data_IF_137570885912
#
_entry.id   IF_137570885912
#
_cell.length_a   1.000
_cell.length_b   1.000
_cell.length_c   1.000
_cell.angle_alpha   90.00
_cell.angle_beta   90.00
_cell.angle_gamma   90.00
#
_symmetry.space_group_name_H-M   'P 1'
#
loop_
_entity.id
_entity.type
_entity.pdbx_description
1 polymer ?
#
# COMPACT_ATOMS: atom_id res chain seq x y z
N UNK A 1 -31.42 -9.63 -1.88
CA UNK A 1 -30.45 -9.82 -1.45
C UNK A 1 -30.02 -11.42 -1.35
N UNK A 2 -29.36 -11.53 -2.24
CA UNK A 2 -28.87 -13.02 -2.61
C UNK A 2 -27.85 -13.53 -1.07
N UNK A 3 -27.92 -14.29 -0.54
CA UNK A 3 -26.82 -14.95 0.75
C UNK A 3 -26.16 -15.69 -0.28
N UNK A 4 -24.77 -15.10 -0.88
CA UNK A 4 -23.49 -16.21 -1.30
C UNK A 4 -23.54 -17.00 -0.31
N UNK A 5 -23.41 -18.67 -0.40
CA UNK A 5 -23.25 -19.22 0.71
C UNK A 5 -21.81 -19.37 0.94
N UNK A 6 -21.63 -18.74 1.76
CA UNK A 6 -19.83 -18.80 2.19
C UNK A 6 -19.48 -19.78 2.47
N UNK A 7 -18.62 -20.11 1.44
CA UNK A 7 -17.87 -21.84 1.11
C UNK A 7 -17.40 -21.85 2.78
N UNK A 8 -17.14 -23.13 3.01
CA UNK A 8 -16.23 -23.61 3.89
C UNK A 8 -14.71 -23.14 2.97
N UNK A 9 -13.82 -22.24 3.60
CA UNK A 9 -12.93 -21.48 3.06
C UNK A 9 -11.54 -23.10 2.88
N UNK A 10 -11.52 -23.31 1.59
CA UNK A 10 -9.80 -24.28 1.73
C UNK A 10 -9.01 -23.62 1.68
N UNK A 11 -8.53 -23.88 3.23
CA UNK A 11 -7.06 -23.62 3.53
C UNK A 11 -5.78 -23.59 2.54
N UNK A 12 -6.08 -24.56 1.88
CA UNK A 12 -4.70 -25.22 1.35
C UNK A 12 -4.44 -23.62 -0.10
N UNK A 13 -5.21 -22.53 -0.76
CA UNK A 13 -6.03 -21.67 -1.27
C UNK A 13 -5.61 -20.39 -0.50
N UNK A 14 -6.17 -20.08 0.70
CA UNK A 14 -6.30 -19.16 1.20
C UNK A 14 -4.44 -18.52 2.55
N UNK A 15 -4.43 -20.16 2.81
CA UNK A 15 -2.85 -19.77 3.85
C UNK A 15 -1.93 -19.64 3.13
N UNK A 16 -1.64 -19.83 1.86
CA UNK A 16 -0.55 -19.25 0.94
C UNK A 16 -0.42 -18.02 0.79
N UNK A 17 -1.73 -17.50 0.68
CA UNK A 17 -2.12 -15.47 0.06
C UNK A 17 -1.80 -14.81 1.45
N UNK A 18 -1.96 -15.38 3.14
CA UNK A 18 -2.17 -14.69 4.10
C UNK A 18 -0.31 -14.87 4.07
N UNK A 19 0.45 -16.16 3.56
CA UNK A 19 1.78 -16.09 3.85
C UNK A 19 2.32 -14.99 2.88
N UNK A 20 2.46 -14.60 1.51
CA UNK A 20 2.64 -14.04 0.84
C UNK A 20 2.60 -12.55 1.87
N UNK A 21 1.78 -11.89 2.40
CA UNK A 21 1.20 -10.86 2.48
C UNK A 21 2.12 -10.81 3.80
N UNK A 22 2.21 -11.54 4.90
CA UNK A 22 3.18 -11.76 5.83
C UNK A 22 4.56 -10.61 5.36
N UNK A 23 4.72 -11.61 3.94
CA UNK A 23 6.31 -11.79 3.93
C UNK A 23 6.47 -10.04 3.38
N UNK A 24 5.46 -9.56 2.24
CA UNK A 24 5.31 -8.14 2.05
C UNK A 24 5.41 -7.23 3.34
N UNK A 25 4.77 -7.60 4.50
CA UNK A 25 4.59 -6.64 5.28
C UNK A 25 6.47 -6.82 6.12
N UNK A 26 7.18 -8.14 5.89
CA UNK A 26 8.04 -7.44 6.64
C UNK A 26 9.13 -7.13 6.13
N UNK A 27 8.95 -7.22 4.44
CA UNK A 27 9.35 -6.28 3.56
C UNK A 27 9.68 -4.35 3.76
N UNK A 28 8.48 -4.69 3.97
CA UNK A 28 8.03 -3.12 4.34
C UNK A 28 8.95 -2.84 5.49
N UNK A 29 8.62 -3.64 6.69
CA UNK A 29 9.99 -3.18 8.34
C UNK A 29 11.08 -3.38 7.59
N UNK A 30 11.82 -4.04 6.88
CA UNK A 30 13.18 -4.13 6.27
C UNK A 30 13.54 -2.46 5.56
N UNK A 31 12.46 -2.66 5.08
CA UNK A 31 12.80 -1.26 4.02
C UNK A 31 12.44 0.15 5.05
N UNK A 32 11.79 0.51 6.08
CA UNK A 32 11.50 1.28 7.04
C UNK A 32 12.89 1.10 7.67
N UNK A 33 13.59 0.21 7.92
CA UNK A 33 15.27 0.13 8.92
C UNK A 33 16.27 0.69 8.32
N UNK A 34 15.94 0.65 6.54
CA UNK A 34 16.98 1.14 5.85
C UNK A 34 17.05 2.21 5.64
N UNK A 35 15.72 2.98 5.76
CA UNK A 35 15.57 4.42 5.57
C UNK A 35 15.63 4.85 6.58
N UNK A 36 15.66 4.31 8.25
CA UNK A 36 16.55 5.05 9.17
C UNK A 36 17.43 4.70 9.82
N UNK A 37 18.36 4.30 9.38
CA UNK A 37 19.42 4.09 9.28
C UNK A 37 20.30 5.07 8.52
N UNK A 38 20.13 4.65 7.12
CA UNK A 38 21.48 5.17 5.85
C UNK A 38 20.61 6.12 5.45
N UNK A 39 21.69 7.30 5.60
CA UNK A 39 21.48 8.77 4.62
C UNK A 39 21.20 8.01 3.11
N UNK A 40 20.12 8.93 3.09
CA UNK A 40 19.10 8.08 1.39
C UNK A 40 19.92 9.16 0.22
N UNK A 41 21.02 8.70 0.23
CA UNK A 41 21.60 9.38 -1.33
C UNK A 41 20.24 8.74 -2.42
N UNK A 42 20.26 9.68 -3.77
CA UNK A 42 19.67 9.63 -4.75
C UNK A 42 19.13 8.71 -5.13
N UNK A 43 20.25 7.82 -5.21
CA UNK A 43 20.31 6.09 -6.10
C UNK A 43 19.65 5.78 -5.23
N UNK A 44 19.58 5.82 -4.11
CA UNK A 44 18.77 4.40 -2.72
C UNK A 44 17.24 4.82 -2.82
N UNK A 45 17.02 6.29 -2.62
CA UNK A 45 15.33 6.88 -2.63
C UNK A 45 15.11 6.13 -3.64
N UNK A 46 16.05 6.16 -5.26
CA UNK A 46 14.74 5.74 -6.12
C UNK A 46 14.69 4.01 -5.72
N UNK A 47 15.72 3.62 -5.98
CA UNK A 47 15.63 1.87 -5.97
C UNK A 47 14.52 1.71 -4.44
N UNK A 48 14.28 2.28 -3.53
CA UNK A 48 13.95 2.18 -2.31
C UNK A 48 12.33 2.28 -3.03
N UNK A 49 12.24 3.73 -3.63
CA UNK A 49 11.30 3.68 -4.32
C UNK A 49 10.02 2.69 -5.12
N UNK A 50 10.71 2.57 -5.77
CA UNK A 50 10.86 1.36 -7.18
C UNK A 50 10.21 -0.22 -6.59
N UNK A 51 10.81 -0.78 -5.31
CA UNK A 51 10.92 -1.56 -4.57
C UNK A 51 9.21 -1.25 -3.99
N UNK A 52 9.06 -0.36 -3.26
CA UNK A 52 7.85 0.07 -2.58
C UNK A 52 6.67 0.62 -3.35
N UNK A 53 6.86 0.53 -4.65
CA UNK A 53 6.13 0.95 -5.96
C UNK A 53 5.47 -0.65 -6.02
N UNK A 54 6.36 -1.68 -6.41
CA UNK A 54 6.46 -3.03 -6.93
C UNK A 54 4.92 -3.54 -5.71
N UNK A 55 6.18 -3.85 -4.24
CA UNK A 55 5.14 -4.20 -3.00
C UNK A 55 3.77 -3.98 -3.20
N UNK A 56 3.64 -2.29 -3.01
CA UNK A 56 2.34 -2.09 -3.38
C UNK A 56 1.12 -2.78 -4.11
N UNK A 57 1.79 -3.06 -5.21
CA UNK A 57 1.10 -3.67 -6.51
C UNK A 57 0.80 -4.82 -6.11
N UNK A 58 1.62 -5.93 -5.60
CA UNK A 58 1.28 -6.99 -4.81
C UNK A 58 0.67 -7.40 -4.07
N UNK A 59 0.58 -6.40 -2.82
CA UNK A 59 -0.34 -6.31 -1.44
C UNK A 59 -1.86 -6.07 -2.18
N UNK A 60 -2.25 -5.16 -3.35
CA UNK A 60 -3.27 -4.86 -3.69
C UNK A 60 -3.98 -6.40 -4.42
N UNK A 61 -3.07 -6.85 -5.25
CA UNK A 61 -3.44 -8.29 -5.59
C UNK A 61 -3.42 -8.86 -4.95
N UNK A 62 -2.85 -9.61 -3.77
CA UNK A 62 -2.90 -10.23 -3.00
C UNK A 62 -4.64 -10.10 -2.46
N UNK A 63 -4.99 -9.31 -1.43
CA UNK A 63 -6.13 -8.11 -1.41
C UNK A 63 -6.90 -8.86 -2.62
N UNK A 64 -7.14 -8.23 -3.48
CA UNK A 64 -7.71 -8.61 -4.79
C UNK A 64 -8.10 -10.07 -4.95
N UNK A 65 -7.22 -11.25 -4.48
CA UNK A 65 -7.51 -12.39 -5.01
C UNK A 65 -8.17 -12.81 -3.29
N UNK A 66 -7.85 -12.64 -2.37
CA UNK A 66 -8.49 -12.58 -1.33
C UNK A 66 -9.76 -12.56 -1.35
N UNK A 67 -10.59 -11.48 -1.78
CA UNK A 67 -11.53 -10.68 -2.13
C UNK A 67 -12.97 -11.81 -3.17
N UNK A 68 -12.34 -12.55 -3.63
CA UNK A 68 -12.94 -13.78 -4.18
C UNK A 68 -13.55 -14.61 -3.47
N UNK A 69 -13.17 -14.89 -1.88
CA UNK A 69 -13.10 -15.56 -1.05
C UNK A 69 -13.84 -15.08 0.19
N UNK A 70 -13.74 -13.86 0.32
CA UNK A 70 -14.07 -13.05 1.98
C UNK A 70 -13.95 -11.18 1.41
N UNK A 71 -14.70 -11.24 2.12
CA UNK A 71 -15.85 -9.58 1.98
C UNK A 71 -14.33 -8.85 2.61
N UNK A 72 -13.55 -8.18 1.25
CA UNK A 72 -12.49 -7.55 1.52
C UNK A 72 -13.42 -5.71 1.83
N UNK A 73 -12.66 -4.52 2.64
CA UNK A 73 -13.34 -3.68 2.66
C UNK A 73 -11.88 -2.63 2.78
N UNK A 74 -11.41 -1.75 1.83
CA UNK A 74 -10.55 -1.12 2.32
C UNK A 74 -10.77 0.35 2.47
N UNK A 75 -10.43 1.06 3.56
CA UNK A 75 -10.60 1.98 4.40
C UNK A 75 -9.11 3.11 4.62
N UNK A 76 -9.24 4.15 5.12
CA UNK A 76 -8.13 4.75 5.51
C UNK A 76 -7.09 4.53 6.43
N UNK A 77 -6.00 3.37 5.80
CA UNK A 77 -5.19 2.93 6.87
C UNK A 77 -5.34 1.79 7.72
N UNK A 78 -6.96 1.31 6.66
CA UNK A 78 -7.48 -0.26 7.47
C UNK A 78 -7.74 -1.24 6.72
N UNK A 79 -7.01 -2.14 6.44
CA UNK A 79 -8.23 -3.50 5.50
C UNK A 79 -8.95 -4.19 6.76
N UNK A 80 -10.84 -4.34 5.91
CA UNK A 80 -11.24 -4.94 6.92
C UNK A 80 -11.83 -5.90 6.43
N UNK A 81 -11.37 -7.31 6.51
CA UNK A 81 -11.56 -8.36 6.52
C UNK A 81 -13.17 -9.39 6.99
N UNK A 82 -13.63 -9.80 6.09
CA UNK A 82 -15.22 -10.30 6.66
C UNK A 82 -15.54 -11.91 5.85
N UNK A 83 -15.86 -12.74 7.00
CA UNK A 83 -15.36 -14.42 6.41
C UNK A 83 -16.91 -14.39 7.43
N UNK A 84 -17.46 -15.71 7.10
CA UNK A 84 -18.46 -16.48 8.06
C UNK A 84 -17.90 -16.92 9.49
N UNK A 85 -16.78 -16.87 9.50
CA UNK A 85 -16.26 -17.02 11.20
C UNK A 85 -15.97 -15.79 12.01
N UNK A 86 -16.38 -14.59 11.12
CA UNK A 86 -16.30 -12.94 12.58
C UNK A 86 -15.51 -11.61 10.89
N UNK A 87 -15.40 -10.91 12.06
CA UNK A 87 -14.83 -9.40 10.78
C UNK A 87 -13.52 -9.70 11.67
N UNK A 88 -12.16 -9.49 10.70
CA UNK A 88 -10.91 -8.75 11.22
C UNK A 88 -10.47 -7.53 10.59
N UNK A 89 -9.79 -6.94 11.62
CA UNK A 89 -9.24 -5.30 10.96
C UNK A 89 -7.70 -5.67 11.20
N UNK A 90 -7.22 -5.00 10.05
CA UNK A 90 -5.90 -5.17 9.77
C UNK A 90 -5.03 -3.84 9.28
N UNK A 91 -4.18 -3.10 9.42
CA UNK A 91 -3.31 -2.29 8.56
C UNK A 91 -3.40 -2.51 7.53
N UNK A 92 -3.57 -1.45 6.27
CA UNK A 92 -2.91 -0.79 5.15
C UNK A 92 -2.22 -0.67 4.80
N UNK A 93 -1.18 -1.96 5.07
CA UNK A 93 0.44 -1.37 4.87
C UNK A 93 0.80 -0.71 3.47
N UNK A 94 -0.21 -1.14 2.36
CA UNK A 94 0.00 -0.58 1.04
C UNK A 94 -0.24 1.05 1.27
N UNK A 95 -1.25 1.43 1.66
CA UNK A 95 -1.17 3.13 1.84
C UNK A 95 0.28 3.29 3.00
N UNK A 96 0.52 3.00 4.00
CA UNK A 96 1.84 2.85 4.71
C UNK A 96 3.08 3.25 3.36
N UNK A 97 3.29 2.47 2.42
CA UNK A 97 4.16 2.30 1.43
C UNK A 97 3.90 3.94 1.01
N UNK A 98 2.74 4.16 0.63
CA UNK A 98 2.60 5.09 -0.43
C UNK A 98 2.94 6.07 0.27
N UNK A 99 2.42 6.82 1.14
CA UNK A 99 2.61 7.70 2.28
C UNK A 99 4.27 7.93 2.26
N UNK A 100 5.08 7.02 2.19
CA UNK A 100 6.31 6.58 2.35
C UNK A 100 7.45 7.40 1.14
N UNK A 101 6.36 6.79 -0.36
CA UNK A 101 7.26 6.80 -1.11
C UNK A 101 7.11 8.85 -1.34
N UNK A 102 5.67 9.31 -0.89
CA UNK A 102 5.17 10.53 -0.95
C UNK A 102 6.44 11.42 0.30
N UNK A 103 6.71 10.78 1.20
CA UNK A 103 7.60 11.67 2.53
C UNK A 103 9.05 11.38 1.41
N UNK A 104 9.13 10.99 1.06
CA UNK A 104 10.78 10.53 0.35
C UNK A 104 11.01 11.19 -0.65
N UNK A 105 9.99 11.64 -1.63
CA UNK A 105 9.97 12.82 -2.34
C UNK A 105 9.23 14.12 -2.11
N UNK A 106 8.86 13.94 -0.70
CA UNK A 106 8.29 15.76 -0.34
C UNK A 106 9.08 17.27 -0.51
N UNK A 107 10.24 16.36 -1.12
CA UNK A 107 11.16 17.95 -0.82
C UNK A 107 10.91 18.69 -2.73
N UNK A 108 10.90 17.59 -3.22
CA UNK A 108 10.86 17.74 -5.10
C UNK A 108 9.17 17.55 -5.21
N UNK A 109 8.60 17.05 -4.71
CA UNK A 109 7.03 17.07 -4.91
C UNK A 109 6.67 19.16 -4.38
N UNK A 110 6.73 19.37 -3.14
CA UNK A 110 6.68 20.86 -2.83
C UNK A 110 7.43 21.62 -3.74
N UNK A 111 8.78 21.70 -4.45
CA UNK A 111 9.15 22.34 -5.25
C UNK A 111 8.34 22.28 -6.64
N UNK A 112 8.04 21.42 -7.27
CA UNK A 112 6.90 21.11 -8.37
C UNK A 112 5.73 21.93 -8.47
N UNK A 113 5.40 21.43 -6.77
CA UNK A 113 3.55 21.94 -6.81
C UNK A 113 3.53 23.44 -6.42
N UNK A 114 5.37 23.89 -5.93
CA UNK A 114 5.52 25.77 -5.96
C UNK A 114 5.62 26.33 -7.06
N UNK A 115 6.40 25.46 -8.31
CA UNK A 115 6.31 25.69 -9.28
C UNK A 115 5.44 26.26 -10.43
N UNK A 116 4.04 24.96 -10.13
CA UNK A 116 3.21 25.04 -10.87
C UNK A 116 1.82 25.86 -10.49
N UNK A 117 1.71 26.16 -9.22
CA UNK A 117 0.79 27.15 -8.47
C UNK A 117 1.57 28.79 -9.38
N UNK A 118 2.69 28.63 -9.08
CA UNK A 118 3.39 30.07 -9.43
C UNK A 118 2.76 30.20 -11.34
N UNK A 119 2.91 29.49 -11.78
CA UNK A 119 3.30 29.18 -13.56
C UNK A 119 1.42 29.89 -13.77
N UNK A 120 0.58 29.02 -12.79
CA UNK A 120 -0.69 29.07 -12.79
C UNK A 120 -1.67 30.49 -12.73
N UNK A 121 -0.96 30.96 -11.38
CA UNK A 121 -1.49 32.67 -11.66
C UNK A 121 -0.69 33.63 -12.27
N UNK A 122 0.35 33.64 -12.29
CA UNK A 122 0.72 34.19 -13.91
C UNK A 122 0.16 34.25 -15.06
N UNK A 123 -0.49 33.09 -15.69
CA UNK A 123 -1.49 33.10 -16.49
C UNK A 123 -2.42 33.02 -16.36
N UNK A 124 -3.06 33.44 -15.45
CA UNK A 124 -4.62 34.22 -15.21
C UNK A 124 -4.93 35.26 -14.99
N UNK A 125 -3.74 35.98 -14.63
CA UNK A 125 -3.37 37.51 -14.28
C UNK A 125 -3.27 38.15 -15.76
N UNK A 126 -3.44 37.30 -16.77
CA UNK A 126 -3.03 38.16 -17.90
C UNK A 126 -4.12 37.61 -18.67
#
# INVERSE_FOLDING_TARGET
MIPYSLYILSTRIIDPLYGYEKILCILLLVILIIISIFEMKRIIRIVVSIISAVTIVFHYYLLYLLSKFEIIKIQLFLVQEITSNGAAVTIDFGQIMLILIIYLWRREIARITKYIVRTLITFIAR
#
